data_IF_880800591287
#
_entry.id   IF_880800591287
#
_cell.length_a   1.000
_cell.length_b   1.000
_cell.length_c   1.000
_cell.angle_alpha   90.00
_cell.angle_beta   90.00
_cell.angle_gamma   90.00
#
_symmetry.space_group_name_H-M   'P 1'
#
loop_
_entity.id
_entity.type
_entity.pdbx_description
1 polymer ?
#
# COMPACT_ATOMS: atom_id res chain seq x y z
N UNK A 1 16.80 2.91 13.11
CA UNK A 1 16.46 3.36 11.31
C UNK A 1 16.95 1.85 10.67
N UNK A 2 16.71 0.83 10.52
CA UNK A 2 17.14 -0.15 9.81
C UNK A 2 17.62 0.06 8.38
N UNK A 3 18.67 -0.23 7.83
CA UNK A 3 18.73 -0.09 6.63
C UNK A 3 18.38 -1.17 5.53
N UNK A 4 17.19 -1.45 4.36
CA UNK A 4 16.88 -2.47 4.28
C UNK A 4 17.87 -2.74 3.10
N UNK A 5 18.81 -3.33 3.45
CA UNK A 5 19.60 -4.12 2.49
C UNK A 5 19.03 -5.28 1.41
N UNK A 6 19.28 -5.40 0.22
CA UNK A 6 19.40 -6.49 -0.61
C UNK A 6 18.82 -7.73 0.03
N UNK A 7 19.25 -8.08 1.23
CA UNK A 7 19.24 -9.77 2.00
C UNK A 7 17.77 -9.31 2.05
N UNK A 8 16.74 -8.57 2.68
CA UNK A 8 15.46 -8.34 2.61
C UNK A 8 14.84 -8.66 2.07
N UNK A 9 15.13 -8.21 0.18
CA UNK A 9 14.45 -8.37 -0.55
C UNK A 9 14.38 -10.06 -1.42
N UNK A 10 15.97 -10.35 -1.04
CA UNK A 10 15.86 -11.70 -1.46
C UNK A 10 15.26 -12.97 -0.31
N UNK A 11 15.11 -12.48 0.81
CA UNK A 11 15.03 -13.40 1.74
C UNK A 11 13.48 -13.21 1.68
N UNK A 12 12.68 -11.86 1.43
CA UNK A 12 11.55 -12.15 0.63
C UNK A 12 10.47 -12.91 -0.25
N UNK A 13 11.96 -12.82 -1.50
CA UNK A 13 11.68 -14.16 -2.32
C UNK A 13 11.54 -15.60 -2.46
N UNK A 14 12.25 -15.67 -1.41
CA UNK A 14 12.86 -16.97 -0.46
C UNK A 14 11.25 -17.27 0.31
N UNK A 15 10.68 -16.64 1.29
CA UNK A 15 9.66 -16.94 1.83
C UNK A 15 8.34 -16.60 0.86
N UNK A 16 8.44 -15.78 -0.23
CA UNK A 16 6.87 -15.91 -0.94
C UNK A 16 7.00 -17.82 -1.89
N UNK A 17 8.41 -17.56 -2.35
CA UNK A 17 8.14 -18.98 -3.12
C UNK A 17 8.06 -20.16 -2.19
N UNK A 18 8.36 -19.90 -1.20
CA UNK A 18 8.39 -21.03 -0.10
C UNK A 18 6.67 -21.37 0.09
N UNK A 19 6.05 -20.21 0.53
CA UNK A 19 4.84 -19.68 0.30
C UNK A 19 3.43 -20.14 -0.61
N UNK A 20 4.03 -20.16 -2.11
CA UNK A 20 4.02 -20.54 -3.11
C UNK A 20 3.98 -22.24 -3.17
N UNK A 21 4.81 -22.60 -2.58
CA UNK A 21 5.01 -24.14 -2.66
C UNK A 21 4.10 -24.83 -1.55
N UNK A 22 4.12 -24.52 -0.34
CA UNK A 22 2.78 -24.48 0.44
C UNK A 22 1.45 -24.49 0.39
N UNK A 23 0.85 -23.39 -0.45
CA UNK A 23 -0.24 -22.73 -0.97
C UNK A 23 -1.01 -24.23 -2.03
N UNK A 24 0.11 -24.41 -2.71
CA UNK A 24 -0.39 -25.46 -3.94
C UNK A 24 -0.68 -27.01 -2.89
N UNK A 25 -0.14 -27.18 -1.92
CA UNK A 25 0.46 -28.46 -1.73
C UNK A 25 -1.05 -28.65 -1.26
N UNK A 26 -1.97 -27.96 -0.21
CA UNK A 26 -3.22 -27.97 0.24
C UNK A 26 -4.31 -28.52 -0.91
N UNK A 27 -3.97 -29.55 -1.09
CA UNK A 27 -5.26 -29.98 -2.21
C UNK A 27 -6.65 -30.70 -1.53
N UNK A 28 -6.62 -30.87 -0.27
CA UNK A 28 -8.08 -31.18 0.24
C UNK A 28 -8.70 -30.60 1.50
N UNK A 29 -10.04 -30.43 1.53
CA UNK A 29 -11.31 -29.98 2.38
C UNK A 29 -11.71 -28.51 2.71
N UNK A 30 -12.87 -28.83 2.10
CA UNK A 30 -13.67 -27.79 2.47
C UNK A 30 -13.95 -26.56 1.80
N UNK A 31 -14.91 -26.75 1.17
CA UNK A 31 -15.86 -25.22 0.18
C UNK A 31 -16.36 -24.48 1.83
N UNK A 32 -15.49 -23.56 2.29
CA UNK A 32 -15.52 -21.90 3.01
C UNK A 32 -16.31 -20.86 2.09
N UNK A 33 -17.87 -21.18 2.23
CA UNK A 33 -18.53 -19.93 1.39
C UNK A 33 -18.85 -18.78 2.60
N UNK A 34 -19.09 -17.71 2.10
CA UNK A 34 -19.10 -16.51 2.98
C UNK A 34 -18.27 -15.43 3.14
N UNK A 35 -18.12 -14.04 3.91
CA UNK A 35 -17.12 -13.68 4.18
C UNK A 35 -16.26 -13.64 5.45
N UNK A 36 -15.01 -14.35 4.81
CA UNK A 36 -14.06 -14.86 5.27
C UNK A 36 -13.52 -14.14 6.47
N UNK A 37 -12.94 -14.35 7.23
CA UNK A 37 -11.94 -13.68 8.07
C UNK A 37 -10.93 -12.73 7.74
N UNK A 38 -10.11 -13.47 6.46
CA UNK A 38 -8.93 -13.02 5.72
C UNK A 38 -9.27 -11.35 5.02
N UNK A 39 -10.95 -11.71 4.77
CA UNK A 39 -11.69 -10.00 3.91
C UNK A 39 -11.47 -9.34 4.92
N UNK A 40 -12.48 -9.60 6.58
CA UNK A 40 -11.90 -8.75 7.50
C UNK A 40 -10.12 -8.07 7.70
N UNK A 41 -9.71 -8.95 8.17
CA UNK A 41 -8.22 -8.88 8.49
C UNK A 41 -7.44 -7.64 7.47
N UNK A 42 -7.99 -7.81 5.85
CA UNK A 42 -7.89 -7.23 4.48
C UNK A 42 -8.29 -5.46 4.67
N UNK A 43 -9.51 -5.76 5.20
CA UNK A 43 -10.17 -4.24 5.03
C UNK A 43 -9.62 -3.58 6.12
N UNK A 44 -9.89 -4.48 7.08
CA UNK A 44 -8.91 -2.88 8.24
C UNK A 44 -7.44 -2.52 8.01
N UNK A 45 -6.83 -3.72 7.51
CA UNK A 45 -5.63 -2.92 7.21
C UNK A 45 -5.66 -1.84 6.16
N UNK A 46 -6.34 -2.34 5.22
CA UNK A 46 -6.48 -1.16 4.14
C UNK A 46 -7.11 0.33 5.04
N UNK A 47 -7.97 -0.18 5.72
CA UNK A 47 -8.73 1.32 6.82
C UNK A 47 -7.08 1.73 7.16
N UNK A 48 -6.89 1.21 7.88
CA UNK A 48 -5.65 1.69 9.11
C UNK A 48 -4.76 2.11 8.15
N UNK A 49 -4.08 1.71 6.63
CA UNK A 49 -3.57 1.90 5.87
C UNK A 49 -3.62 3.87 5.61
N UNK A 50 -4.48 3.42 4.83
CA UNK A 50 -5.40 4.93 4.31
C UNK A 50 -5.60 5.74 5.77
N UNK A 51 -5.77 5.29 6.68
CA UNK A 51 -5.81 6.60 7.83
C UNK A 51 -4.43 6.89 8.53
N UNK A 52 -3.07 5.96 8.10
CA UNK A 52 -1.55 6.33 8.80
C UNK A 52 -1.60 7.07 7.61
N UNK A 53 -1.71 7.39 6.54
CA UNK A 53 -1.56 8.20 4.93
C UNK A 53 -1.82 9.69 4.82
N UNK A 54 -3.10 9.91 5.56
CA UNK A 54 -3.32 11.16 5.65
C UNK A 54 -3.21 11.76 7.13
N UNK A 55 -2.90 10.95 8.34
CA UNK A 55 -2.08 11.27 9.65
C UNK A 55 -0.72 11.25 9.68
N UNK A 56 -0.23 10.83 8.57
CA UNK A 56 1.37 11.10 8.65
C UNK A 56 1.21 12.46 7.66
N UNK A 57 0.49 12.86 6.23
CA UNK A 57 0.98 14.02 5.61
C UNK A 57 0.60 15.52 6.42
N UNK A 58 -0.35 15.34 7.18
CA UNK A 58 -0.82 16.12 8.24
C UNK A 58 0.55 16.35 9.49
N UNK A 59 0.98 14.73 9.88
CA UNK A 59 2.45 15.62 11.09
C UNK A 59 2.82 15.63 9.91
N UNK A 60 3.61 15.43 8.97
CA UNK A 60 4.63 16.03 8.31
C UNK A 60 4.58 17.84 7.99
N UNK A 61 3.01 17.89 7.67
CA UNK A 61 2.50 19.38 7.10
C UNK A 61 3.31 20.09 8.30
N UNK A 62 2.40 19.77 9.72
CA UNK A 62 2.56 20.36 10.86
C UNK A 62 4.41 20.55 11.27
N UNK A 63 5.07 19.50 11.48
CA UNK A 63 6.45 19.32 11.73
C UNK A 63 7.14 20.44 10.89
N UNK A 64 7.04 20.53 9.36
CA UNK A 64 7.33 21.68 8.46
C UNK A 64 7.03 22.81 8.80
N UNK A 65 5.82 23.56 9.25
CA UNK A 65 5.44 25.02 9.87
C UNK A 65 6.07 24.76 10.82
N UNK A 66 6.56 24.38 11.92
CA UNK A 66 6.78 24.47 13.15
C UNK A 66 8.59 24.76 13.54
N UNK A 67 9.44 23.31 12.07
CA UNK A 67 10.56 23.54 12.16
C UNK A 67 11.55 24.36 10.99
N UNK A 68 10.55 24.54 9.60
CA UNK A 68 10.84 25.37 8.64
C UNK A 68 9.87 26.40 8.71
N UNK A 69 9.90 27.76 9.22
CA UNK A 69 8.23 28.59 9.05
C UNK A 69 9.13 29.22 7.86
N UNK A 70 10.28 29.57 7.30
CA UNK A 70 10.64 29.97 5.81
C UNK A 70 10.27 29.14 4.82
N UNK A 71 10.05 27.79 4.85
CA UNK A 71 9.15 26.90 3.87
C UNK A 71 8.02 26.95 3.23
N UNK A 72 7.11 27.91 4.49
CA UNK A 72 5.53 27.91 4.01
C UNK A 72 5.20 29.32 3.17
N UNK A 73 6.20 30.19 2.87
CA UNK A 73 6.67 30.82 2.07
C UNK A 73 7.32 30.61 0.70
N UNK A 74 7.09 29.60 0.47
CA UNK A 74 8.14 29.03 -0.92
C UNK A 74 7.42 28.49 -1.69
N UNK A 75 7.16 29.26 -2.94
CA UNK A 75 6.22 28.49 -3.86
C UNK A 75 6.36 27.09 -4.58
N UNK A 76 7.49 26.82 -4.24
CA UNK A 76 7.75 25.46 -4.72
C UNK A 76 7.34 24.52 -3.76
N UNK A 77 7.47 24.72 -2.20
CA UNK A 77 6.59 23.78 -1.18
C UNK A 77 5.46 23.84 -0.92
N UNK A 78 4.40 25.24 -1.25
CA UNK A 78 3.39 25.25 -1.76
C UNK A 78 2.71 24.47 -2.83
N UNK A 79 3.82 24.30 -3.54
CA UNK A 79 2.78 23.35 -4.84
C UNK A 79 3.51 22.00 -4.57
N UNK A 80 4.15 21.41 -3.84
CA UNK A 80 4.79 20.35 -3.43
C UNK A 80 3.87 20.10 -2.18
N UNK A 81 3.04 20.83 -1.72
CA UNK A 81 2.28 20.55 -0.53
C UNK A 81 0.82 20.45 -0.74
N UNK A 82 0.61 21.18 -2.25
CA UNK A 82 -0.49 20.79 -2.97
C UNK A 82 -1.00 19.70 -3.43
N UNK A 83 0.22 19.22 -4.21
CA UNK A 83 0.34 17.96 -5.00
C UNK A 83 0.07 16.79 -4.07
N UNK A 84 0.69 16.69 -2.60
CA UNK A 84 1.20 15.60 -1.78
C UNK A 84 -0.69 15.31 -1.46
N UNK A 85 -1.05 16.54 -0.75
CA UNK A 85 -2.57 16.87 -0.39
C UNK A 85 -3.46 15.71 -1.37
N UNK A 86 -3.41 16.01 -2.61
CA UNK A 86 -4.32 15.43 -3.72
C UNK A 86 -4.08 13.75 -3.58
N UNK A 87 -2.46 13.88 -3.79
CA UNK A 87 -2.00 12.46 -4.11
C UNK A 87 -2.67 11.20 -2.58
N UNK A 88 -2.60 11.88 -1.53
CA UNK A 88 -2.62 11.30 -0.08
C UNK A 88 -3.98 10.96 0.08
N UNK A 89 -4.95 12.05 -0.17
CA UNK A 89 -6.50 11.80 -0.54
C UNK A 89 -6.67 10.81 -1.54
N UNK A 90 -6.07 10.78 -2.88
CA UNK A 90 -6.79 9.43 -3.83
C UNK A 90 -5.90 8.42 -3.18
N UNK A 91 -4.69 7.99 -3.04
CA UNK A 91 -4.57 6.89 -2.48
C UNK A 91 -5.60 6.33 -0.98
N UNK A 92 -5.75 7.40 0.03
CA UNK A 92 -6.59 6.80 0.70
C UNK A 92 -8.12 6.33 0.14
N UNK A 93 -8.73 7.04 -0.50
CA UNK A 93 -9.75 6.46 -0.98
C UNK A 93 -9.65 5.27 -2.08
N UNK A 94 -8.28 5.04 -2.80
CA UNK A 94 -8.43 4.05 -3.60
C UNK A 94 -8.67 2.59 -2.79
N UNK A 95 -7.52 2.84 -1.48
CA UNK A 95 -7.71 1.63 -0.45
C UNK A 95 -8.73 1.74 0.15
N UNK A 96 -9.68 2.38 0.30
CA UNK A 96 -10.95 2.47 0.70
C UNK A 96 -11.68 1.63 0.23
N UNK A 97 -12.22 2.05 -1.28
CA UNK A 97 -12.56 1.53 -2.35
C UNK A 97 -11.88 0.20 -2.42
N UNK A 98 -10.48 -0.62 -1.94
CA UNK A 98 -10.39 -1.88 -2.00
C UNK A 98 -10.76 -2.66 -1.27
N UNK A 99 -10.96 -1.75 0.33
CA UNK A 99 -11.45 -2.54 1.38
C UNK A 99 -13.44 -3.03 1.64
N UNK A 100 -13.78 -2.09 0.19
CA UNK A 100 -15.16 -2.48 0.24
C UNK A 100 -15.56 -3.21 -1.15
N UNK A 101 -14.60 -3.15 -1.88
CA UNK A 101 -15.21 -3.83 -3.34
C UNK A 101 -15.32 -5.84 -3.22
N UNK A 102 -14.64 -6.06 -2.11
CA UNK A 102 -14.95 -7.53 -1.75
C UNK A 102 -16.26 -7.42 -1.30
N UNK A 103 -16.80 -6.45 -0.71
CA UNK A 103 -18.40 -6.61 -0.26
C UNK A 103 -19.27 -6.97 -0.82
N UNK A 104 -18.92 -6.37 -2.47
CA UNK A 104 -19.96 -6.75 -2.92
C UNK A 104 -20.21 -7.85 -4.01
N UNK A 105 -21.81 -8.43 -3.98
CA UNK A 105 -21.95 -10.14 -4.34
C UNK A 105 -21.47 -10.32 -6.13
N UNK A 106 -20.10 -9.45 -6.53
CA UNK A 106 -20.51 -9.30 -7.92
C UNK A 106 -19.34 -10.22 -8.68
N UNK A 107 -18.72 -10.23 -9.67
CA UNK A 107 -17.88 -11.30 -10.43
C UNK A 107 -16.89 -10.98 -9.64
N UNK A 108 -16.16 -12.48 -9.16
CA UNK A 108 -14.85 -12.26 -8.36
C UNK A 108 -13.78 -12.00 -9.13
N UNK A 109 -13.80 -12.40 -10.80
CA UNK A 109 -12.41 -12.39 -11.53
C UNK A 109 -12.16 -10.63 -11.52
N UNK A 110 -13.00 -9.59 -11.64
CA UNK A 110 -12.51 -8.35 -11.54
C UNK A 110 -12.16 -7.60 -10.66
N UNK A 111 -13.10 -7.98 -9.60
CA UNK A 111 -12.66 -7.57 -8.06
C UNK A 111 -11.22 -7.86 -7.73
N UNK A 112 -10.88 -9.47 -7.96
CA UNK A 112 -9.63 -9.17 -7.53
C UNK A 112 -8.41 -8.59 -8.18
N UNK A 113 -8.63 -8.33 -9.71
CA UNK A 113 -8.09 -7.68 -10.53
C UNK A 113 -7.88 -6.36 -9.84
N UNK A 114 -8.98 -5.62 -9.52
CA UNK A 114 -9.48 -4.24 -9.61
C UNK A 114 -8.71 -3.87 -8.14
N UNK A 115 -8.77 -4.99 -6.94
CA UNK A 115 -8.23 -5.00 -5.60
C UNK A 115 -6.67 -5.28 -5.71
N UNK A 116 -5.86 -5.80 -6.86
CA UNK A 116 -4.63 -5.78 -7.28
C UNK A 116 -4.33 -4.85 -8.20
N UNK A 117 -5.10 -3.84 -8.78
CA UNK A 117 -4.53 -2.57 -9.44
C UNK A 117 -4.61 -1.39 -8.48
N UNK A 118 -5.68 -1.50 -7.82
CA UNK A 118 -5.24 -0.07 -6.31
C UNK A 118 -4.37 -0.33 -5.53
N UNK A 119 -4.35 -1.66 -5.43
CA UNK A 119 -2.72 -1.88 -3.92
C UNK A 119 -1.70 -1.08 -5.01
N UNK A 120 -1.38 -1.81 -6.12
CA UNK A 120 -0.66 -1.34 -6.99
C UNK A 120 -0.17 -0.18 -7.12
N UNK A 121 -1.51 0.85 -7.41
CA UNK A 121 -1.92 2.25 -7.36
C UNK A 121 -1.57 2.94 -6.41
N UNK A 122 -1.91 2.80 -5.46
CA UNK A 122 -1.58 3.20 -3.87
C UNK A 122 -0.59 2.87 -2.83
N UNK A 123 -0.21 2.05 -3.24
CA UNK A 123 1.12 1.52 -2.81
C UNK A 123 2.70 2.18 -3.25
N UNK A 124 3.28 1.04 -4.14
CA UNK A 124 4.14 1.45 -4.98
C UNK A 124 4.26 2.96 -5.95
N UNK A 125 3.35 2.98 -6.61
CA UNK A 125 3.01 3.85 -7.76
C UNK A 125 2.50 5.25 -7.26
N UNK A 126 1.76 5.44 -6.14
CA UNK A 126 1.98 6.56 -4.96
C UNK A 126 3.25 6.89 -4.51
N UNK A 127 4.21 5.73 -3.70
CA UNK A 127 5.40 6.62 -2.52
C UNK A 127 6.22 6.88 -3.97
N UNK A 128 6.25 6.20 -5.16
CA UNK A 128 7.25 6.61 -6.50
C UNK A 128 6.99 7.96 -6.70
N UNK A 129 5.68 8.21 -6.61
CA UNK A 129 5.51 9.68 -7.25
C UNK A 129 5.61 10.54 -6.63
N UNK A 130 5.38 10.43 -4.90
CA UNK A 130 5.66 11.50 -4.18
C UNK A 130 7.32 11.32 -3.60
N UNK A 131 8.23 10.45 -3.64
CA UNK A 131 9.42 10.62 -4.19
C UNK A 131 10.18 11.01 -4.64
N UNK A 132 9.65 11.47 -6.16
CA UNK A 132 9.97 11.99 -7.51
C UNK A 132 10.17 13.34 -7.63
N UNK A 133 8.52 13.74 -6.95
CA UNK A 133 7.74 15.34 -6.36
C UNK A 133 8.72 15.96 -5.04
N UNK A 134 8.63 15.16 -4.30
CA UNK A 134 9.96 15.45 -2.86
C UNK A 134 11.05 15.88 -3.47
N UNK A 135 11.88 14.54 -4.54
CA UNK A 135 12.76 15.36 -4.81
C UNK A 135 13.32 16.69 -5.88
N UNK A 136 12.46 16.94 -6.81
CA UNK A 136 12.26 17.86 -7.86
C UNK A 136 11.83 19.34 -7.09
N UNK A 137 10.72 19.13 -5.90
CA UNK A 137 10.56 20.61 -5.68
C UNK A 137 11.07 20.65 -4.02
N UNK A 138 11.66 19.99 -3.67
CA UNK A 138 12.30 20.00 -2.12
C UNK A 138 13.35 19.29 -2.12
N UNK A 139 14.28 18.75 -2.81
CA UNK A 139 15.32 17.74 -2.58
C UNK A 139 16.60 18.15 -1.95
N UNK A 140 16.78 19.85 -2.03
CA UNK A 140 17.85 20.55 -1.05
C UNK A 140 17.38 20.71 0.71
N UNK A 141 15.97 20.28 0.74
CA UNK A 141 15.68 19.98 2.07
C UNK A 141 15.57 18.79 2.80
N UNK A 142 16.36 17.79 1.69
CA UNK A 142 15.47 16.22 1.93
C UNK A 142 17.48 15.43 2.73
N UNK A 143 17.34 15.56 3.87
CA UNK A 143 19.10 15.12 4.64
C UNK A 143 19.38 13.95 3.82
N UNK A 144 18.19 12.84 4.38
CA UNK A 144 18.15 11.77 3.64
C UNK A 144 17.51 11.03 2.47
N UNK A 145 17.65 9.88 1.65
CA UNK A 145 16.84 9.08 0.47
C UNK A 145 16.25 8.06 1.42
N UNK A 146 15.15 8.50 1.84
CA UNK A 146 14.61 7.38 2.61
C UNK A 146 13.26 6.86 1.98
N UNK A 147 14.57 5.20 1.30
CA UNK A 147 13.39 4.06 0.18
C UNK A 147 12.44 3.16 1.11
N UNK A 148 12.47 3.55 2.43
CA UNK A 148 11.75 2.63 3.79
C UNK A 148 9.83 2.57 3.05
N UNK A 149 9.37 3.71 2.43
CA UNK A 149 7.76 3.39 2.54
C UNK A 149 8.04 2.93 0.96
N UNK A 150 8.90 3.02 0.19
CA UNK A 150 8.82 2.36 -1.08
C UNK A 150 8.89 1.04 -1.03
N UNK A 151 9.73 0.21 -0.45
CA UNK A 151 9.65 -0.70 0.28
C UNK A 151 8.47 -1.20 1.12
N UNK A 152 8.32 -0.68 2.17
CA UNK A 152 6.92 -1.85 2.35
C UNK A 152 5.65 -1.76 1.78
N UNK A 153 5.22 -0.69 1.28
CA UNK A 153 4.51 -0.42 0.05
C UNK A 153 4.58 -1.62 -1.24
N UNK A 154 5.80 -1.57 -1.66
CA UNK A 154 6.13 -3.08 -2.60
C UNK A 154 5.68 -4.12 -2.10
N UNK A 155 6.45 -4.29 -0.87
CA UNK A 155 6.28 -5.91 -0.19
C UNK A 155 4.82 -6.02 0.08
N UNK A 156 4.19 -5.13 0.71
CA UNK A 156 2.63 -5.30 0.87
C UNK A 156 1.94 -5.81 -0.27
N UNK A 157 2.03 -4.74 -1.11
CA UNK A 157 1.40 -5.30 -2.56
C UNK A 157 1.54 -6.06 -3.04
N UNK A 158 2.53 -6.84 -2.92
CA UNK A 158 3.32 -8.12 -3.33
C UNK A 158 2.52 -9.32 -2.55
N UNK A 159 2.51 -8.90 -1.61
CA UNK A 159 2.21 -10.13 -0.72
C UNK A 159 0.44 -10.20 -0.83
N UNK A 160 0.34 -9.54 -0.77
CA UNK A 160 -0.96 -9.34 -1.06
C UNK A 160 -1.93 -10.15 -2.60
N UNK A 161 -1.15 -9.01 -3.48
CA UNK A 161 -1.49 -9.78 -4.80
C UNK A 161 -1.13 -10.85 -5.03
N UNK A 162 -0.14 -11.66 -4.53
CA UNK A 162 0.20 -13.34 -4.28
C UNK A 162 -0.61 -13.88 -3.09
N UNK A 163 -1.30 -13.46 -2.21
CA UNK A 163 -2.44 -13.99 -1.78
C UNK A 163 -3.38 -14.32 -2.01
N UNK A 164 -4.17 -13.21 -2.81
CA UNK A 164 -5.03 -13.03 -4.02
C UNK A 164 -5.10 -14.24 -5.11
N UNK A 165 -4.17 -13.93 -5.90
CA UNK A 165 -3.67 -15.02 -6.74
C UNK A 165 -3.64 -16.00 -6.61
N UNK A 166 -3.35 -16.80 -5.46
CA UNK A 166 -2.94 -18.37 -5.20
C UNK A 166 -3.87 -18.72 -4.20
N UNK A 167 -4.32 -18.01 -3.17
CA UNK A 167 -5.01 -18.68 -2.06
C UNK A 167 -6.71 -19.43 -2.26
N UNK A 168 -6.86 -20.79 -1.72
CA UNK A 168 -7.79 -21.13 -2.32
C UNK A 168 -8.89 -20.71 -1.07
N UNK A 169 -8.52 -20.08 -0.56
CA UNK A 169 -9.96 -19.03 0.74
C UNK A 169 -10.23 -18.40 -0.09
N UNK A 170 -9.27 -16.98 -1.00
CA UNK A 170 -10.34 -16.08 -2.11
C UNK A 170 -10.45 -16.95 -2.86
N UNK A 171 -10.21 -18.30 -3.52
CA UNK A 171 -10.72 -19.33 -4.30
C UNK A 171 -11.95 -19.19 -4.20
N UNK A 172 -12.68 -19.15 -3.05
CA UNK A 172 -14.09 -20.24 -2.47
C UNK A 172 -15.08 -18.73 -2.12
N UNK A 173 -14.46 -17.66 -1.54
CA UNK A 173 -15.22 -17.21 -0.50
C UNK A 173 -16.54 -16.90 -1.32
N UNK A 174 -17.03 -16.49 -2.89
CA UNK A 174 -17.99 -15.93 -3.29
C UNK A 174 -18.02 -17.74 -4.22
N UNK A 175 -18.26 -18.88 -4.34
CA UNK A 175 -18.67 -19.89 -4.61
C UNK A 175 -19.82 -20.39 -3.75
#
# INVERSE_FOLDING_TARGET
>A
MGSWTIWHVLGFLILASIAIWRSNASTERKQLQGYGGWLIVYSLFLIFWASQEVSEFYRVQHEVMLLVPSALNNPDYLTYSALLNVLSWAEAIVLITCALLPALPQRRSYLIKSCCIGLWLAGPVAAAAEFIAANHFVGDYLLEEDYSTLGATLLFATLWTWYFLTSFRVRNTYK
#
